data_IF_896409471469
#
_entry.id   IF_896409471469
#
_cell.length_a   1.000
_cell.length_b   1.000
_cell.length_c   1.000
_cell.angle_alpha   90.00
_cell.angle_beta   90.00
_cell.angle_gamma   90.00
#
_symmetry.space_group_name_H-M   'P 1'
#
loop_
_entity.id
_entity.type
_entity.pdbx_description
1 polymer ?
#
# COMPACT_ATOMS: atom_id res chain seq x y z
N UNK A 1 -14.55 -19.72 -20.13
CA UNK A 1 -13.70 -18.00 -20.31
C UNK A 1 -13.21 -17.66 -19.08
N UNK A 2 -12.68 -17.51 -18.66
CA UNK A 2 -12.27 -16.98 -17.15
C UNK A 2 -10.99 -16.56 -17.45
N UNK A 3 -10.69 -15.32 -18.03
CA UNK A 3 -9.47 -14.74 -18.14
C UNK A 3 -9.79 -13.18 -17.38
N UNK A 4 -9.98 -12.90 -16.20
CA UNK A 4 -9.84 -11.52 -15.51
C UNK A 4 -9.58 -11.48 -14.25
N UNK A 5 -9.61 -12.50 -13.65
CA UNK A 5 -10.00 -13.11 -11.76
C UNK A 5 -8.71 -12.02 -11.28
N UNK A 6 -7.19 -12.05 -11.96
CA UNK A 6 -6.47 -11.59 -11.70
C UNK A 6 -5.56 -10.13 -11.62
N UNK A 7 -6.47 -9.66 -12.45
CA UNK A 7 -6.44 -7.91 -12.81
C UNK A 7 -8.11 -7.54 -12.01
N UNK A 8 -8.60 -7.98 -11.19
CA UNK A 8 -10.19 -7.67 -10.19
C UNK A 8 -9.53 -6.27 -9.74
N UNK A 9 -8.91 -5.33 -9.86
CA UNK A 9 -8.91 -4.45 -8.38
C UNK A 9 -9.37 -4.63 -7.18
N UNK A 10 -10.65 -4.82 -6.77
CA UNK A 10 -11.23 -5.38 -5.83
C UNK A 10 -10.86 -6.93 -4.97
N UNK A 11 -10.07 -7.97 -6.11
CA UNK A 11 -9.59 -9.15 -5.69
C UNK A 11 -8.40 -8.90 -5.58
N UNK A 12 -7.67 -7.79 -6.19
CA UNK A 12 -6.00 -7.10 -5.86
C UNK A 12 -5.64 -6.29 -4.53
N UNK A 13 -6.65 -5.56 -3.82
CA UNK A 13 -6.84 -4.92 -2.83
C UNK A 13 -6.95 -5.51 -1.70
N UNK A 14 -8.07 -7.04 -1.53
CA UNK A 14 -8.30 -8.08 -0.66
C UNK A 14 -6.96 -8.71 -0.11
N UNK A 15 -6.22 -9.27 -1.75
CA UNK A 15 -4.98 -10.32 -1.12
C UNK A 15 -4.14 -8.75 -0.45
N UNK A 16 -4.05 -7.46 -0.75
CA UNK A 16 -2.99 -7.06 -0.25
C UNK A 16 -3.57 -6.60 1.15
N UNK A 17 -4.59 -6.30 1.51
CA UNK A 17 -5.16 -6.71 2.99
C UNK A 17 -4.66 -7.72 3.36
N UNK A 18 -4.70 -8.68 2.99
CA UNK A 18 -4.64 -9.88 3.95
C UNK A 18 -2.57 -10.36 3.70
N UNK A 19 -1.98 -10.02 3.02
CA UNK A 19 -0.76 -9.79 2.98
C UNK A 19 -0.16 -8.91 4.29
N UNK A 20 -0.71 -7.76 4.34
CA UNK A 20 -0.10 -6.69 5.56
C UNK A 20 -0.64 -7.14 6.98
N UNK A 21 -1.48 -8.14 6.94
CA UNK A 21 -2.80 -8.12 8.24
C UNK A 21 -1.98 -9.96 8.60
N UNK A 22 -1.44 -10.63 7.61
CA UNK A 22 -0.62 -11.78 7.21
C UNK A 22 0.64 -12.06 8.02
N UNK A 23 1.27 -11.24 7.94
CA UNK A 23 2.99 -10.82 8.17
C UNK A 23 3.33 -10.60 9.82
N UNK A 24 2.41 -11.79 10.82
CA UNK A 24 2.70 -11.28 11.99
C UNK A 24 4.38 -10.82 12.83
N UNK A 25 5.07 -11.13 12.07
CA UNK A 25 6.67 -10.55 12.13
C UNK A 25 7.17 -9.21 12.01
N UNK A 26 6.74 -9.24 10.36
CA UNK A 26 7.65 -8.31 9.72
C UNK A 26 6.76 -6.88 9.26
N UNK A 27 5.30 -7.10 10.11
CA UNK A 27 4.56 -5.98 9.89
C UNK A 27 3.39 -5.49 10.86
N UNK A 28 3.62 -6.27 12.19
CA UNK A 28 2.41 -6.26 13.36
C UNK A 28 2.53 -4.92 14.07
N UNK A 29 3.49 -3.92 13.22
CA UNK A 29 3.08 -2.60 14.00
C UNK A 29 1.80 -1.91 12.97
N UNK A 30 2.35 -2.53 11.64
CA UNK A 30 1.22 -2.26 10.44
C UNK A 30 -0.20 -2.82 10.54
N UNK A 31 -1.97 -2.11 10.61
CA UNK A 31 -3.10 -2.71 10.32
C UNK A 31 -4.01 -1.55 9.43
N UNK A 32 -5.05 -2.40 9.08
CA UNK A 32 -5.67 -2.18 8.27
C UNK A 32 -7.01 -1.76 8.99
N UNK A 33 -7.41 -0.41 8.53
CA UNK A 33 -8.05 0.49 9.21
C UNK A 33 -9.07 1.04 8.40
N UNK A 34 -10.83 1.56 8.82
CA UNK A 34 -11.42 2.17 7.70
C UNK A 34 -11.76 1.60 6.37
N UNK A 35 -11.89 -0.07 6.96
CA UNK A 35 -12.08 -1.09 5.69
C UNK A 35 -13.37 -0.69 4.97
N UNK A 36 -14.21 -0.59 3.87
CA UNK A 36 -14.97 -0.99 3.15
C UNK A 36 -14.69 -2.06 2.00
N UNK A 37 -15.58 -3.02 2.87
CA UNK A 37 -15.35 -4.71 1.78
C UNK A 37 -16.37 -4.69 0.85
N UNK A 38 -17.44 -3.69 0.61
CA UNK A 38 -18.21 -3.79 -0.35
C UNK A 38 -18.00 -2.76 -1.31
N UNK A 39 -16.97 -2.00 -1.06
CA UNK A 39 -16.37 -0.37 -2.26
C UNK A 39 -16.57 -1.25 -3.54
N UNK A 40 -17.57 -0.17 -4.56
CA UNK A 40 -17.74 -0.27 -5.80
C UNK A 40 -16.19 0.25 -6.57
N UNK A 41 -15.86 -0.20 -7.39
CA UNK A 41 -14.21 0.36 -7.89
C UNK A 41 -14.89 1.37 -8.77
N UNK A 42 -14.14 2.44 -8.85
CA UNK A 42 -14.06 3.70 -9.86
C UNK A 42 -13.27 3.87 -10.80
N UNK A 43 -13.13 4.49 -11.96
CA UNK A 43 -12.14 4.73 -12.92
C UNK A 43 -11.01 6.10 -12.21
N UNK A 44 -11.52 6.60 -11.17
CA UNK A 44 -10.55 7.22 -10.21
C UNK A 44 -10.06 6.65 -9.33
N UNK A 45 -10.53 5.56 -9.30
CA UNK A 45 -9.85 4.90 -8.06
C UNK A 45 -10.90 5.05 -6.61
N UNK A 46 -11.49 4.05 -6.07
CA UNK A 46 -12.64 4.38 -4.60
C UNK A 46 -11.91 3.75 -3.82
N UNK A 47 -11.59 4.84 -2.39
CA UNK A 47 -11.25 4.17 -0.95
C UNK A 47 -11.27 3.14 -0.71
N UNK A 48 -10.37 2.03 -0.56
CA UNK A 48 -11.07 0.59 -0.22
C UNK A 48 -10.95 0.31 1.35
N UNK A 49 -9.65 0.87 2.22
CA UNK A 49 -9.18 0.71 3.32
C UNK A 49 -7.77 1.69 3.37
N UNK A 50 -7.12 1.77 4.85
CA UNK A 50 -6.17 2.62 5.12
C UNK A 50 -5.49 1.84 5.47
N UNK A 51 -4.01 1.92 5.49
CA UNK A 51 -2.53 1.12 6.50
C UNK A 51 -2.16 2.45 7.26
N UNK A 52 -2.53 2.02 9.00
CA UNK A 52 -1.95 2.94 10.02
C UNK A 52 -1.36 2.07 10.47
N UNK A 53 -0.17 2.86 11.05
CA UNK A 53 1.15 2.26 11.90
C UNK A 53 0.63 3.49 13.30
N UNK A 54 0.54 2.77 14.39
CA UNK A 54 0.31 3.49 15.58
C UNK A 54 -0.59 4.02 15.92
N UNK A 55 -1.72 4.36 15.17
CA UNK A 55 -2.94 5.09 14.48
C UNK A 55 -2.73 5.96 13.97
N UNK A 56 -1.50 6.43 13.19
CA UNK A 56 -1.41 7.30 12.57
C UNK A 56 -1.25 6.47 10.67
N UNK A 57 -2.43 7.25 9.77
CA UNK A 57 -2.16 7.01 8.46
C UNK A 57 -0.99 6.77 7.84
N UNK A 58 -0.32 5.71 7.23
CA UNK A 58 1.03 5.38 6.22
C UNK A 58 0.72 4.86 4.97
N UNK A 59 -0.19 4.67 4.58
CA UNK A 59 -0.88 4.33 3.23
C UNK A 59 -2.27 4.24 3.45
N UNK A 60 -2.76 4.62 2.07
CA UNK A 60 -4.40 4.41 1.56
C UNK A 60 -4.22 3.42 0.36
N UNK A 61 -5.45 2.40 0.20
CA UNK A 61 -5.70 1.26 -0.76
C UNK A 61 -6.52 1.98 -1.83
N UNK A 62 -6.56 2.56 -3.06
CA UNK A 62 -7.70 2.53 -3.76
C UNK A 62 -7.66 1.48 -4.93
N UNK A 63 -9.37 1.12 -4.66
CA UNK A 63 -9.81 -0.14 -6.26
C UNK A 63 -10.36 0.55 -7.35
N UNK A 64 -9.56 0.69 -8.45
CA UNK A 64 -9.89 0.49 -9.89
C UNK A 64 -10.50 -0.08 -10.16
N UNK A 65 -11.48 -0.55 -11.64
CA UNK A 65 -11.75 -1.81 -11.73
C UNK A 65 -10.87 -3.04 -12.68
N UNK A 66 -9.77 -2.50 -12.92
CA UNK A 66 -8.86 -3.29 -13.33
C UNK A 66 -7.39 -3.72 -12.98
N UNK A 67 -7.30 -2.70 -11.72
CA UNK A 67 -6.11 -2.71 -10.51
C UNK A 67 -5.93 -2.28 -9.65
N UNK A 68 -5.25 -2.41 -8.41
CA UNK A 68 -5.44 -1.50 -7.06
C UNK A 68 -4.47 -0.60 -7.29
N UNK A 69 -4.46 0.53 -6.28
CA UNK A 69 -3.07 1.99 -6.61
C UNK A 69 -3.08 1.79 -4.68
N UNK A 70 -1.77 1.36 -4.47
CA UNK A 70 -1.54 2.13 -3.14
C UNK A 70 -1.41 3.70 -2.93
N UNK A 71 -1.59 4.19 -2.16
CA UNK A 71 -0.68 5.34 -2.10
C UNK A 71 -0.02 5.66 -1.02
N UNK A 72 1.47 5.87 -0.98
CA UNK A 72 2.31 5.56 0.41
C UNK A 72 2.29 7.06 0.81
N UNK A 73 1.70 7.62 1.89
CA UNK A 73 1.76 9.01 2.56
C UNK A 73 2.83 9.34 3.81
N UNK A 74 3.50 8.15 4.50
CA UNK A 74 4.79 8.03 4.85
C UNK A 74 6.08 7.64 4.28
N UNK A 75 6.88 8.38 4.36
CA UNK A 75 8.41 8.01 3.69
C UNK A 75 8.53 7.57 2.37
N UNK A 76 7.61 8.29 1.38
CA UNK A 76 7.37 8.39 0.12
C UNK A 76 8.48 8.20 -0.67
N UNK A 77 9.70 8.55 -0.48
CA UNK A 77 10.86 8.19 -1.30
C UNK A 77 11.41 7.12 -1.42
N UNK A 78 11.72 6.55 0.43
CA UNK A 78 11.64 5.16 0.41
C UNK A 78 10.82 3.44 -0.41
N UNK A 79 9.32 4.24 -0.49
CA UNK A 79 8.71 3.59 -0.68
C UNK A 79 8.96 3.02 -2.10
N UNK A 80 8.88 4.36 -2.80
CA UNK A 80 9.01 4.70 -3.81
C UNK A 80 10.00 3.73 -4.81
N UNK A 81 11.37 3.82 -4.05
CA UNK A 81 12.60 3.19 -4.33
C UNK A 81 12.19 1.49 -4.76
N UNK A 82 12.07 1.10 -3.37
CA UNK A 82 11.74 -0.51 -3.31
C UNK A 82 10.52 -0.96 -3.93
N UNK A 83 9.72 -0.12 -3.95
CA UNK A 83 8.98 -0.77 -5.25
C UNK A 83 9.09 -0.65 -6.79
N UNK A 84 10.28 0.40 -7.20
CA UNK A 84 10.47 0.48 -8.33
C UNK A 84 11.62 -0.32 -8.75
N UNK A 85 12.27 -0.75 -7.39
CA UNK A 85 13.04 -1.80 -7.92
C UNK A 85 12.54 -3.22 -7.99
N UNK A 86 11.56 -3.58 -6.79
CA UNK A 86 10.51 -4.29 -7.65
C UNK A 86 9.88 -5.06 -8.93
N UNK A 87 10.20 -3.46 -9.58
CA UNK A 87 9.62 -3.99 -10.93
C UNK A 87 8.18 -3.59 -10.79
N UNK A 88 7.17 -2.66 -10.00
CA UNK A 88 6.15 -1.90 -9.74
C UNK A 88 6.34 -0.92 -10.82
N UNK A 89 5.27 0.01 -11.01
CA UNK A 89 4.84 1.20 -11.45
C UNK A 89 4.87 2.30 -10.41
N UNK A 90 5.90 3.09 -10.50
CA UNK A 90 5.61 3.99 -9.50
C UNK A 90 5.53 5.74 -10.09
N UNK A 91 4.53 6.27 -9.55
CA UNK A 91 4.35 7.87 -9.83
C UNK A 91 4.21 8.68 -8.90
N UNK A 92 5.39 9.58 -8.20
CA UNK A 92 5.42 10.64 -7.22
C UNK A 92 4.17 11.57 -7.44
N UNK A 93 3.57 11.70 -6.67
CA UNK A 93 2.42 13.03 -6.66
C UNK A 93 2.98 14.19 -6.09
N UNK A 94 3.07 15.08 -6.68
CA UNK A 94 3.17 16.58 -6.18
C UNK A 94 1.99 17.54 -5.53
N UNK A 95 2.04 16.44 -4.50
CA UNK A 95 1.11 17.04 -3.26
C UNK A 95 2.01 17.43 -1.49
N UNK A 96 1.22 18.37 -0.77
CA UNK A 96 1.67 18.81 0.11
C UNK A 96 1.14 18.05 1.64
N UNK A 97 1.43 17.35 2.02
CA UNK A 97 2.79 16.28 2.15
C UNK A 97 2.74 15.62 1.04
N UNK A 98 3.85 15.34 0.12
CA UNK A 98 4.36 14.83 -0.88
C UNK A 98 4.07 13.11 -0.60
N UNK A 99 3.35 12.30 -1.61
CA UNK A 99 2.71 11.00 -1.85
C UNK A 99 3.85 10.30 -2.94
N UNK A 100 3.90 9.21 -2.99
CA UNK A 100 3.90 8.30 -3.86
C UNK A 100 3.09 7.22 -4.28
N UNK A 101 2.66 6.96 -5.53
CA UNK A 101 1.75 6.13 -6.29
C UNK A 101 2.14 4.53 -6.20
N UNK A 102 1.72 3.71 -5.90
CA UNK A 102 1.91 2.35 -6.76
C UNK A 102 1.14 1.45 -7.39
N UNK A 103 1.52 1.41 -8.33
CA UNK A 103 0.08 0.43 -8.91
C UNK A 103 -0.07 -0.84 -8.93
N UNK A 104 -0.72 -1.86 -8.80
CA UNK A 104 -0.89 -3.13 -8.79
C UNK A 104 -1.68 -3.60 -9.29
N UNK A 105 -1.40 -3.97 -10.83
CA UNK A 105 -2.43 -4.61 -11.64
C UNK A 105 -2.22 -6.08 -12.21
N UNK A 106 -2.17 -6.72 -11.17
CA UNK A 106 -2.12 -7.65 -11.22
C UNK A 106 -1.92 -8.62 -10.00
N UNK A 107 -2.76 -9.76 -9.42
CA UNK A 107 -2.87 -10.41 -8.09
C UNK A 107 -1.51 -10.99 -7.90
N UNK A 108 -0.50 -11.39 -8.64
CA UNK A 108 0.69 -11.85 -8.29
C UNK A 108 1.49 -10.61 -8.00
N UNK A 109 1.74 -9.51 -8.40
CA UNK A 109 2.26 -8.22 -8.15
C UNK A 109 2.04 -7.73 -6.35
N UNK A 110 0.95 -8.11 -6.05
CA UNK A 110 0.29 -8.20 -4.67
C UNK A 110 1.44 -8.63 -3.59
N UNK A 111 2.31 -9.52 -4.08
CA UNK A 111 3.96 -10.05 -3.39
C UNK A 111 4.82 -9.10 -3.34
N UNK A 112 5.15 -8.29 -5.06
CA UNK A 112 5.99 -7.34 -5.13
C UNK A 112 5.81 -5.83 -4.25
N UNK A 113 4.52 -5.73 -3.64
CA UNK A 113 4.51 -4.50 -2.84
C UNK A 113 5.36 -4.81 -1.55
N UNK A 114 5.08 -5.86 -0.58
CA UNK A 114 6.29 -6.43 0.23
C UNK A 114 7.26 -5.56 0.61
N UNK A 115 7.92 -5.69 -0.53
CA UNK A 115 9.57 -4.73 -0.09
C UNK A 115 9.56 -3.33 0.17
N UNK A 116 7.89 -3.14 -0.40
CA UNK A 116 8.00 -1.68 0.08
C UNK A 116 6.88 -1.46 1.14
N UNK A 117 6.11 -2.08 1.77
CA UNK A 117 5.88 -2.17 3.01
C UNK A 117 6.95 -2.53 4.25
N UNK A 118 7.99 -3.35 3.72
CA UNK A 118 9.23 -3.55 4.66
C UNK A 118 9.73 -2.20 4.43
N UNK A 119 10.35 -0.86 3.79
CA UNK A 119 10.90 -0.11 3.82
C UNK A 119 10.16 0.79 4.27
N UNK A 120 9.02 0.70 4.20
CA UNK A 120 8.24 1.97 4.97
C UNK A 120 8.20 1.71 6.65
N UNK A 121 8.33 0.10 7.26
CA UNK A 121 8.18 0.02 8.23
C UNK A 121 9.82 0.43 8.99
N UNK A 122 10.61 -0.28 8.08
CA UNK A 122 12.27 -0.09 8.54
C UNK A 122 12.61 2.05 8.54
N UNK A 123 11.65 2.70 7.98
CA UNK A 123 11.86 3.50 8.27
C UNK A 123 11.04 4.65 9.06
N UNK A 124 9.66 4.12 9.17
CA UNK A 124 9.23 4.55 10.37
C UNK A 124 9.88 3.84 11.97
N UNK A 125 10.64 2.89 11.97
CA UNK A 125 11.40 2.79 13.12
C UNK A 125 12.78 3.40 13.19
N UNK A 126 13.18 3.97 12.24
CA UNK A 126 14.07 4.76 12.48
C UNK A 126 13.92 6.11 13.03
N UNK A 127 12.35 6.94 12.27
CA UNK A 127 12.33 7.91 12.86
C UNK A 127 12.17 7.91 14.33
N UNK A 128 11.28 6.85 15.12
CA UNK A 128 10.77 7.05 16.22
C UNK A 128 11.83 7.23 17.20
N UNK A 129 12.82 6.41 16.46
CA UNK A 129 14.77 6.44 17.49
C UNK A 129 14.85 7.57 17.54
N UNK A 130 15.05 8.43 16.68
CA UNK A 130 15.88 10.03 16.28
C UNK A 130 14.60 10.98 17.69
N UNK A 131 13.38 10.44 17.68
CA UNK A 131 12.10 11.10 18.72
C UNK A 131 12.61 10.66 20.50
N UNK A 132 12.96 9.81 21.08
CA UNK A 132 13.60 9.14 21.87
C UNK A 132 14.46 9.82 22.41
N UNK A 133 15.32 10.49 21.61
CA UNK A 133 17.03 10.74 22.37
C UNK A 133 16.84 12.66 22.36
N UNK A 134 15.91 12.88 22.46
CA UNK A 134 15.54 14.45 22.41
C UNK A 134 15.58 14.99 23.71
#
# INVERSE_FOLDING_TARGET
MVVDSLSDGTRIAQLLASEVTGHEDAFSVLSVVDSDPDVEPTDDGALAYAVAADGERVAEVYVQPDRARVEFLAHPDVTAEAASEAGLRVRPKAVRPPRTLVFVEDGAQVKWTLPAFRALVAALDAGEREEDEG
#
